data_IF_851174890481
#
_entry.id   IF_851174890481
#
_cell.length_a   1.000
_cell.length_b   1.000
_cell.length_c   1.000
_cell.angle_alpha   90.00
_cell.angle_beta   90.00
_cell.angle_gamma   90.00
#
_symmetry.space_group_name_H-M   'P 1'
#
loop_
_entity.id
_entity.type
_entity.pdbx_description
1 polymer ?
#
# COMPACT_ATOMS: atom_id res chain seq x y z
N UNK A 1 57.80 -32.99 65.29
CA UNK A 1 56.74 -31.74 65.13
C UNK A 1 56.88 -31.38 63.95
N UNK A 2 56.32 -31.87 62.83
CA UNK A 2 54.50 -31.52 62.29
C UNK A 2 54.97 -30.07 62.44
N UNK A 3 54.41 -29.39 61.15
CA UNK A 3 54.21 -28.35 59.70
C UNK A 3 54.71 -28.76 58.80
N UNK A 4 54.12 -29.26 57.99
CA UNK A 4 53.78 -28.71 56.72
C UNK A 4 52.78 -27.97 56.51
N UNK A 5 52.92 -26.60 55.91
CA UNK A 5 52.00 -25.50 56.37
C UNK A 5 51.86 -25.36 54.44
N UNK A 6 50.39 -25.58 53.81
CA UNK A 6 49.66 -25.60 52.91
C UNK A 6 50.37 -24.58 51.59
N UNK A 7 49.38 -25.29 50.33
CA UNK A 7 49.28 -24.36 49.38
C UNK A 7 48.12 -23.19 49.32
N UNK A 8 48.52 -22.26 49.00
CA UNK A 8 47.49 -20.91 48.71
C UNK A 8 46.61 -21.60 47.60
N UNK A 9 44.93 -21.43 48.17
CA UNK A 9 43.93 -21.61 46.92
C UNK A 9 43.85 -20.20 46.10
N UNK A 10 44.08 -21.03 45.04
CA UNK A 10 43.70 -19.74 44.18
C UNK A 10 41.98 -20.21 43.91
N UNK A 11 40.89 -19.34 43.97
CA UNK A 11 39.71 -19.42 44.03
C UNK A 11 39.42 -19.36 42.51
N UNK A 12 38.43 -20.35 42.12
CA UNK A 12 38.15 -20.78 40.72
C UNK A 12 36.92 -19.23 40.43
N UNK A 13 37.14 -18.25 39.36
CA UNK A 13 36.31 -17.77 38.41
C UNK A 13 35.64 -17.63 37.49
N UNK A 14 35.10 -19.00 37.09
CA UNK A 14 34.54 -19.13 35.97
C UNK A 14 33.42 -18.22 35.29
N UNK A 15 34.41 -17.49 35.11
CA UNK A 15 33.58 -16.42 33.85
C UNK A 15 32.80 -16.81 32.37
N UNK A 16 31.87 -17.02 32.97
CA UNK A 16 30.76 -17.88 31.54
C UNK A 16 31.01 -16.85 30.72
N UNK A 17 31.33 -17.31 29.35
CA UNK A 17 31.26 -16.30 27.96
C UNK A 17 29.40 -16.18 27.93
N UNK A 18 29.23 -15.19 28.01
CA UNK A 18 27.88 -14.36 27.45
C UNK A 18 28.39 -14.66 25.87
N UNK A 19 27.73 -15.76 25.15
CA UNK A 19 27.35 -15.86 23.80
C UNK A 19 26.00 -14.53 23.51
N UNK A 20 26.13 -13.63 23.15
CA UNK A 20 25.80 -12.87 22.38
C UNK A 20 24.15 -13.64 21.92
N UNK A 21 23.14 -13.68 22.36
CA UNK A 21 22.53 -14.36 21.68
C UNK A 21 22.03 -13.53 20.63
N UNK A 22 22.13 -13.72 18.91
CA UNK A 22 21.88 -13.37 17.78
C UNK A 22 20.15 -13.81 18.28
N UNK A 23 19.15 -12.77 18.03
CA UNK A 23 17.73 -13.32 18.31
C UNK A 23 17.43 -14.38 16.88
N UNK A 24 16.99 -15.15 17.01
CA UNK A 24 16.28 -15.99 15.89
C UNK A 24 15.41 -14.99 14.77
N UNK A 25 16.33 -14.61 13.94
CA UNK A 25 15.43 -14.07 12.46
C UNK A 25 14.22 -15.08 12.14
N UNK A 26 13.17 -14.64 12.37
CA UNK A 26 12.01 -15.79 12.61
C UNK A 26 11.06 -14.85 11.15
N UNK A 27 11.88 -15.84 10.42
CA UNK A 27 10.60 -16.90 9.82
C UNK A 27 9.14 -16.18 8.73
N UNK A 28 8.78 -16.04 7.97
CA UNK A 28 8.75 -16.94 6.75
C UNK A 28 8.44 -16.75 5.12
N UNK A 29 9.50 -16.17 4.51
CA UNK A 29 9.49 -16.45 2.81
C UNK A 29 8.74 -18.06 2.11
N UNK A 30 8.43 -18.69 3.05
CA UNK A 30 8.57 -20.20 2.40
C UNK A 30 6.98 -20.73 1.86
N UNK A 31 5.89 -20.21 2.38
CA UNK A 31 4.81 -20.43 2.05
C UNK A 31 4.18 -20.06 0.92
N UNK A 32 4.33 -20.63 -0.02
CA UNK A 32 3.70 -20.78 -1.98
C UNK A 32 2.38 -20.33 -1.60
N UNK A 33 2.16 -19.06 -1.96
CA UNK A 33 0.94 -18.13 -1.72
C UNK A 33 0.49 -18.61 -3.30
N UNK A 34 -0.92 -18.87 -3.64
CA UNK A 34 -1.82 -18.77 -4.75
C UNK A 34 -2.59 -17.95 -4.85
N UNK A 35 -2.80 -16.92 -5.31
CA UNK A 35 -4.14 -16.03 -4.92
C UNK A 35 -5.02 -16.30 -6.26
N UNK A 36 -5.94 -16.35 -5.94
CA UNK A 36 -7.00 -17.30 -7.24
C UNK A 36 -7.59 -15.66 -7.23
N UNK A 37 -8.64 -15.70 -8.35
CA UNK A 37 -9.54 -15.05 -8.88
C UNK A 37 -10.17 -14.16 -7.97
N UNK A 38 -10.94 -14.49 -6.50
CA UNK A 38 -11.54 -14.84 -5.39
C UNK A 38 -11.06 -15.09 -4.11
N UNK A 39 -9.92 -14.89 -4.54
CA UNK A 39 -9.36 -16.04 -3.05
C UNK A 39 -8.77 -14.54 -2.43
N UNK A 40 -9.56 -13.75 -1.55
CA UNK A 40 -9.10 -12.53 -0.57
C UNK A 40 -7.98 -12.66 0.39
N UNK A 41 -6.54 -12.10 0.16
CA UNK A 41 -6.00 -12.25 1.67
C UNK A 41 -6.19 -11.12 2.61
N UNK A 42 -7.12 -11.39 3.62
CA UNK A 42 -7.65 -10.37 4.06
C UNK A 42 -8.51 -9.28 4.07
N UNK A 43 -9.85 -9.93 3.31
CA UNK A 43 -10.99 -8.69 3.00
C UNK A 43 -10.80 -8.00 1.89
N UNK A 44 -11.55 -7.62 0.89
CA UNK A 44 -12.05 -6.71 0.15
C UNK A 44 -11.96 -5.86 1.29
N UNK A 45 -11.56 -4.20 1.04
CA UNK A 45 -11.73 -3.12 1.63
C UNK A 45 -13.32 -2.64 0.92
N UNK A 46 -14.48 -3.75 1.36
CA UNK A 46 -15.97 -3.38 0.71
C UNK A 46 -16.05 -1.85 0.29
N UNK A 47 -15.69 -1.25 1.36
CA UNK A 47 -15.90 0.41 0.99
C UNK A 47 -15.15 1.16 0.04
N UNK A 48 -13.99 0.87 -0.34
CA UNK A 48 -13.17 1.09 -1.16
C UNK A 48 -12.88 0.26 -2.29
N UNK A 49 -13.43 -0.64 -2.27
CA UNK A 49 -13.70 -2.04 -3.97
C UNK A 49 -12.43 -2.46 -3.99
N UNK A 50 -11.45 -2.01 -3.19
CA UNK A 50 -9.90 -2.79 -3.57
C UNK A 50 -9.81 -3.51 -2.76
N UNK A 51 -8.71 -4.92 -3.61
CA UNK A 51 -8.59 -6.36 -3.04
C UNK A 51 -6.85 -6.03 -2.71
N UNK A 52 -6.75 -6.40 -1.58
CA UNK A 52 -5.05 -6.57 -1.23
C UNK A 52 -4.95 -7.85 -1.78
N UNK A 53 -3.62 -7.59 -2.64
CA UNK A 53 -3.11 -9.23 -2.93
C UNK A 53 -1.79 -9.28 -2.19
N UNK A 54 -0.69 -8.43 -2.12
CA UNK A 54 0.13 -8.20 -1.38
C UNK A 54 0.82 -7.52 -0.71
N UNK A 55 0.86 -7.38 0.82
CA UNK A 55 0.94 -6.41 1.79
C UNK A 55 2.83 -6.09 1.82
N UNK A 56 3.33 -4.72 2.42
CA UNK A 56 4.46 -4.80 2.46
C UNK A 56 5.04 -5.80 3.46
N UNK A 57 4.79 -6.39 4.55
CA UNK A 57 5.34 -7.22 5.71
C UNK A 57 5.87 -8.98 4.79
N UNK A 58 4.87 -8.52 3.73
CA UNK A 58 5.39 -10.16 2.72
C UNK A 58 6.78 -9.88 1.85
N UNK A 59 7.22 -8.44 1.77
CA UNK A 59 7.76 -7.83 0.95
C UNK A 59 9.07 -7.47 1.79
N UNK A 60 8.96 -7.54 2.60
CA UNK A 60 10.14 -6.83 3.69
C UNK A 60 9.95 -5.41 3.81
N UNK A 61 9.00 -4.52 3.07
CA UNK A 61 8.93 -3.27 2.80
C UNK A 61 9.06 -3.00 1.61
N UNK A 62 9.45 -3.83 0.50
CA UNK A 62 9.76 -3.79 -0.97
C UNK A 62 8.50 -3.35 -1.58
N UNK A 63 7.67 -3.66 -1.47
CA UNK A 63 6.27 -3.47 -2.04
C UNK A 63 4.77 -3.83 -1.57
N UNK A 64 3.89 -3.04 -1.95
CA UNK A 64 2.53 -3.95 -1.57
C UNK A 64 1.66 -4.08 -2.93
N UNK A 65 0.58 -4.98 -3.16
CA UNK A 65 0.38 -4.83 -4.41
C UNK A 65 -1.30 -5.14 -3.92
N UNK A 66 -2.08 -3.97 -5.11
CA UNK A 66 -3.31 -4.42 -4.45
C UNK A 66 -4.26 -4.28 -6.11
N UNK A 67 -5.41 -5.08 -6.15
CA UNK A 67 -6.29 -5.07 -7.51
C UNK A 67 -7.59 -4.12 -7.37
N UNK A 68 -7.44 -2.79 -8.18
CA UNK A 68 -9.09 -2.16 -7.95
C UNK A 68 -9.95 -3.16 -9.55
N UNK A 69 -11.30 -2.97 -9.15
CA UNK A 69 -12.04 -3.19 -9.93
C UNK A 69 -13.03 -1.93 -10.24
N UNK A 70 -12.92 -1.65 -11.11
CA UNK A 70 -13.19 0.38 -11.61
C UNK A 70 -14.14 0.35 -12.56
N UNK A 71 -15.50 0.76 -11.88
CA UNK A 71 -17.04 0.67 -12.51
C UNK A 71 -17.14 1.74 -13.58
N UNK A 72 -18.23 1.13 -14.57
CA UNK A 72 -17.99 2.40 -15.95
C UNK A 72 -18.07 3.97 -14.77
N UNK A 73 -17.48 4.82 -15.97
CA UNK A 73 -17.07 6.17 -15.31
C UNK A 73 -16.45 6.57 -13.72
N UNK A 74 -16.02 5.74 -13.38
CA UNK A 74 -15.31 6.06 -12.04
C UNK A 74 -14.10 5.80 -12.28
N UNK A 75 -13.51 6.87 -10.76
CA UNK A 75 -12.18 6.82 -10.61
C UNK A 75 -11.68 5.51 -9.20
N UNK A 76 -11.02 5.61 -9.11
CA UNK A 76 -10.31 5.28 -7.92
C UNK A 76 -9.58 5.83 -6.70
N UNK A 77 -9.65 6.85 -6.89
CA UNK A 77 -8.95 7.99 -5.82
C UNK A 77 -9.23 9.19 -6.35
N UNK A 78 -9.44 10.41 -5.44
CA UNK A 78 -9.22 11.96 -6.04
C UNK A 78 -7.54 11.78 -6.43
N UNK A 79 -7.50 13.00 -7.58
CA UNK A 79 -5.90 13.40 -7.43
C UNK A 79 -5.43 13.64 -6.44
N UNK A 80 -4.25 13.04 -6.32
CA UNK A 80 -3.06 12.82 -5.30
C UNK A 80 -1.60 12.99 -5.80
N UNK A 81 -0.59 12.92 -4.94
CA UNK A 81 0.76 12.70 -5.13
C UNK A 81 0.86 11.93 -3.75
N UNK A 82 2.30 10.75 -4.41
CA UNK A 82 2.97 10.35 -3.18
C UNK A 82 4.19 11.16 -2.88
N UNK A 83 4.58 11.51 -1.75
CA UNK A 83 6.27 11.49 -1.06
C UNK A 83 7.11 10.74 -1.53
N UNK A 84 6.88 9.75 -1.08
CA UNK A 84 7.83 8.45 -0.55
C UNK A 84 7.53 7.18 -1.69
N UNK A 85 6.34 7.34 -2.29
CA UNK A 85 6.19 5.89 -2.82
C UNK A 85 6.07 6.37 -4.60
N UNK A 86 6.62 5.75 -5.36
CA UNK A 86 6.38 5.03 -6.70
C UNK A 86 4.90 4.22 -7.07
N UNK A 87 4.08 4.71 -7.94
CA UNK A 87 3.21 4.14 -7.92
C UNK A 87 3.02 3.35 -10.02
N UNK A 88 2.65 2.22 -10.23
CA UNK A 88 2.49 1.33 -11.40
C UNK A 88 1.13 0.81 -11.60
N UNK A 89 0.74 1.16 -12.73
CA UNK A 89 -1.59 0.66 -13.07
C UNK A 89 -0.57 0.19 -14.26
N UNK A 90 -1.20 -1.86 -13.38
CA UNK A 90 -0.66 -2.57 -14.90
C UNK A 90 -2.46 -2.93 -14.93
N UNK A 91 -3.04 -2.72 -16.62
CA UNK A 91 -4.27 -2.74 -16.65
C UNK A 91 -4.51 -4.59 -17.39
N UNK A 92 -5.29 -5.01 -16.60
CA UNK A 92 -5.58 -6.35 -16.26
C UNK A 92 -6.56 -6.64 -17.59
N UNK A 93 -7.66 -5.64 -17.56
CA UNK A 93 -8.96 -6.02 -18.25
C UNK A 93 -9.32 -4.67 -18.51
N UNK A 94 -10.20 -4.46 -19.91
CA UNK A 94 -10.63 -3.08 -19.67
C UNK A 94 -9.98 -1.65 -20.41
N UNK A 95 -10.00 -0.84 -19.95
CA UNK A 95 -9.39 0.41 -20.79
C UNK A 95 -9.30 0.89 -19.40
N UNK A 96 -8.44 2.08 -19.24
CA UNK A 96 -8.39 3.09 -18.20
C UNK A 96 -7.77 4.00 -18.71
N UNK A 97 -8.23 5.67 -18.24
CA UNK A 97 -7.29 7.09 -18.17
C UNK A 97 -6.79 7.16 -17.06
N UNK A 98 -5.40 7.80 -16.85
CA UNK A 98 -5.19 7.94 -16.03
C UNK A 98 -4.33 10.05 -16.28
N UNK A 99 -4.50 10.79 -15.18
CA UNK A 99 -3.77 11.91 -15.24
C UNK A 99 -2.19 11.45 -14.55
N UNK A 100 -1.19 12.06 -14.99
CA UNK A 100 0.36 12.00 -14.77
C UNK A 100 0.85 13.38 -15.31
N UNK A 101 0.97 13.94 -13.69
CA UNK A 101 1.61 15.46 -14.28
C UNK A 101 0.42 16.52 -15.13
N UNK A 102 1.08 16.66 -16.18
CA UNK A 102 0.04 17.59 -17.43
C UNK A 102 -0.62 16.71 -18.32
N UNK A 103 -0.31 15.63 -18.10
CA UNK A 103 -0.37 14.65 -19.52
C UNK A 103 -1.76 13.43 -18.80
N UNK A 104 -2.78 13.18 -19.71
CA UNK A 104 -3.80 12.19 -19.75
C UNK A 104 -3.39 11.31 -20.76
N UNK A 105 -3.60 10.12 -20.46
CA UNK A 105 -2.59 9.02 -21.10
C UNK A 105 -3.79 7.98 -20.99
N UNK A 106 -3.93 6.89 -22.22
CA UNK A 106 -4.88 5.70 -21.85
C UNK A 106 -4.60 4.38 -22.19
N UNK A 107 -4.76 3.44 -21.45
CA UNK A 107 -4.07 2.37 -21.19
C UNK A 107 -5.07 1.14 -21.69
N UNK A 108 -5.10 0.37 -22.17
CA UNK A 108 -5.33 -1.39 -22.69
C UNK A 108 -5.00 -1.95 -22.24
N UNK A 109 -5.40 -3.06 -21.98
CA UNK A 109 -5.37 -4.36 -21.34
C UNK A 109 -4.02 -4.92 -21.67
N UNK A 110 -3.35 -4.80 -20.78
CA UNK A 110 -1.49 -5.63 -20.83
C UNK A 110 -0.63 -4.58 -20.91
N UNK A 111 -0.94 -3.16 -20.73
CA UNK A 111 -0.02 -1.77 -20.88
C UNK A 111 0.29 -1.52 -19.43
N UNK A 112 1.04 -0.72 -19.60
CA UNK A 112 1.37 0.02 -17.92
C UNK A 112 1.78 1.30 -17.91
N UNK A 113 0.81 1.80 -16.60
CA UNK A 113 1.61 3.49 -16.54
C UNK A 113 2.10 3.62 -15.62
N UNK A 114 3.39 4.16 -15.10
CA UNK A 114 4.33 4.86 -14.77
C UNK A 114 3.89 6.11 -14.02
N UNK A 115 3.72 6.08 -12.59
CA UNK A 115 3.41 7.01 -12.37
C UNK A 115 4.63 7.34 -10.46
N UNK A 116 5.74 8.39 -10.96
CA UNK A 116 6.17 8.34 -10.42
C UNK A 116 6.42 9.27 -9.04
N UNK A 117 6.75 9.09 -7.94
CA UNK A 117 7.23 10.07 -6.42
C UNK A 117 7.02 11.45 -6.95
N UNK A 118 6.50 12.39 -5.84
CA UNK A 118 6.39 13.39 -6.28
C UNK A 118 5.54 14.20 -7.42
N UNK A 119 4.49 12.99 -8.46
CA UNK A 119 3.99 13.83 -9.28
C UNK A 119 2.63 13.49 -9.19
N UNK A 120 1.41 14.53 -9.23
CA UNK A 120 0.37 15.01 -9.36
C UNK A 120 -0.49 13.61 -9.98
N UNK A 121 -0.80 12.57 -9.91
CA UNK A 121 -1.59 11.63 -10.19
C UNK A 121 -3.07 11.47 -10.54
N UNK A 122 -4.29 10.47 -11.21
CA UNK A 122 -5.52 9.99 -10.55
C UNK A 122 -5.42 8.75 -12.43
N UNK A 123 -6.68 7.86 -12.18
CA UNK A 123 -6.83 7.03 -12.55
C UNK A 123 -8.41 6.65 -12.45
N UNK A 124 -8.65 6.28 -13.74
CA UNK A 124 -9.97 5.71 -14.11
C UNK A 124 -10.16 5.21 -14.88
N UNK A 125 -12.01 4.94 -14.49
CA UNK A 125 -12.72 4.28 -15.99
C UNK A 125 -13.67 4.97 -16.92
N UNK A 126 -12.89 5.26 -18.31
CA UNK A 126 -13.63 6.38 -19.47
C UNK A 126 -14.60 5.20 -19.98
N UNK A 127 -15.08 4.02 -19.94
CA UNK A 127 -16.06 3.69 -20.82
C UNK A 127 -17.19 2.75 -19.78
N UNK A 128 -18.17 2.46 -20.62
CA UNK A 128 -19.18 1.87 -20.13
C UNK A 128 -19.07 0.47 -19.59
N UNK A 129 -18.15 0.08 -19.91
CA UNK A 129 -17.68 -1.78 -19.31
C UNK A 129 -16.54 -1.56 -17.68
N UNK A 130 -16.47 -2.47 -17.48
CA UNK A 130 -15.81 -2.32 -15.67
C UNK A 130 -14.32 -2.55 -16.45
N UNK A 131 -13.13 -1.56 -15.92
CA UNK A 131 -11.63 -1.97 -15.56
C UNK A 131 -11.30 -2.97 -14.55
N UNK A 132 -10.31 -3.70 -14.50
CA UNK A 132 -9.58 -4.15 -13.57
C UNK A 132 -8.23 -3.75 -13.86
N UNK A 133 -7.53 -3.21 -12.93
CA UNK A 133 -5.98 -2.91 -12.73
C UNK A 133 -5.43 -3.56 -11.21
N UNK A 134 -4.16 -3.91 -12.06
CA UNK A 134 -2.88 -3.78 -10.50
C UNK A 134 -2.44 -2.66 -9.68
N UNK A 135 -2.48 -2.27 -8.86
CA UNK A 135 -1.48 -1.03 -8.58
C UNK A 135 -0.13 -1.60 -7.51
N UNK A 136 1.11 -1.41 -8.07
CA UNK A 136 1.90 -2.16 -7.15
C UNK A 136 2.64 -0.82 -6.76
N UNK A 137 2.42 -0.21 -5.78
CA UNK A 137 3.55 0.58 -4.76
C UNK A 137 4.41 0.36 -4.13
N UNK A 138 5.59 1.25 -4.28
CA UNK A 138 7.03 1.09 -3.59
C UNK A 138 7.61 2.66 -2.95
N UNK A 139 8.30 1.93 -2.37
CA UNK A 139 7.83 1.09 -0.79
C UNK A 139 6.95 0.70 -0.79
N UNK A 140 6.57 -0.29 -0.18
CA UNK A 140 5.36 -0.78 0.66
C UNK A 140 4.75 0.05 2.10
N UNK A 141 3.75 -0.18 2.31
CA UNK A 141 3.57 0.66 3.91
C UNK A 141 2.06 1.40 3.96
N UNK A 142 1.96 2.04 2.35
CA UNK A 142 1.05 2.73 2.07
C UNK A 142 -0.94 1.94 2.16
N UNK A 143 -0.47 0.27 2.11
CA UNK A 143 -2.14 -0.30 2.22
C UNK A 143 -2.54 0.03 3.33
N UNK A 144 -1.83 0.14 4.49
CA UNK A 144 -2.31 0.19 5.80
C UNK A 144 -3.45 1.74 5.45
N UNK A 145 -3.21 2.63 4.85
CA UNK A 145 -4.18 3.64 4.13
C UNK A 145 -5.35 2.93 4.14
N UNK A 146 -5.76 2.24 3.06
CA UNK A 146 -7.05 1.99 2.89
C UNK A 146 -7.75 1.03 3.72
N UNK A 147 -7.34 0.51 4.55
CA UNK A 147 -7.38 -0.34 5.86
C UNK A 147 -8.55 0.83 6.34
N UNK A 148 -7.47 1.74 6.89
CA UNK A 148 -7.84 2.86 7.57
C UNK A 148 -8.95 3.74 7.24
N UNK A 149 -9.12 4.15 5.67
CA UNK A 149 -9.70 5.27 5.22
C UNK A 149 -11.42 5.06 5.36
N UNK A 150 -11.60 3.85 5.59
CA UNK A 150 -13.53 3.57 5.94
C UNK A 150 -13.72 4.24 7.54
N UNK A 151 -12.88 4.02 8.46
CA UNK A 151 -12.94 5.19 9.89
C UNK A 151 -12.65 5.71 9.79
N UNK A 152 -11.87 6.64 8.59
CA UNK A 152 -11.76 7.97 8.80
C UNK A 152 -12.52 9.09 8.30
N UNK A 153 -13.21 8.31 7.34
CA UNK A 153 -14.30 8.53 6.67
C UNK A 153 -15.52 8.69 7.57
N UNK A 154 -15.64 7.65 8.58
CA UNK A 154 -17.13 7.27 9.71
C UNK A 154 -16.45 8.82 10.19
N UNK A 155 -15.56 8.72 10.82
CA UNK A 155 -15.24 9.86 11.96
C UNK A 155 -15.05 11.45 11.31
N UNK A 156 -15.11 11.26 10.04
CA UNK A 156 -15.19 12.90 9.76
C UNK A 156 -16.52 13.48 9.40
N UNK A 157 -17.22 13.61 10.31
CA UNK A 157 -18.92 13.86 10.59
C UNK A 157 -19.07 15.38 10.14
N UNK A 158 -17.71 15.93 9.76
CA UNK A 158 -17.93 17.56 8.79
C UNK A 158 -16.41 18.07 8.37
N UNK A 159 -15.65 17.35 8.76
CA UNK A 159 -14.09 18.11 8.51
C UNK A 159 -13.22 17.02 7.71
N UNK A 160 -13.62 17.24 6.06
CA UNK A 160 -12.52 16.64 5.28
C UNK A 160 -11.46 17.03 5.08
N UNK A 161 -10.92 18.40 5.72
CA UNK A 161 -9.33 18.79 6.15
C UNK A 161 -8.76 17.88 6.90
N UNK A 162 -9.33 17.36 7.88
CA UNK A 162 -8.11 16.27 9.18
C UNK A 162 -8.60 15.58 8.43
N UNK A 163 -9.10 14.71 7.63
CA UNK A 163 -9.00 13.37 6.83
C UNK A 163 -7.52 13.66 6.00
N UNK A 164 -7.53 14.60 5.00
CA UNK A 164 -6.28 15.09 4.16
C UNK A 164 -5.04 15.28 4.80
N UNK A 165 -5.19 16.03 6.20
CA UNK A 165 -4.16 16.38 6.86
C UNK A 165 -3.43 15.11 7.65
N UNK A 166 -4.21 14.20 7.98
CA UNK A 166 -4.10 13.36 8.70
C UNK A 166 -3.67 12.05 7.50
N UNK A 167 -3.86 12.01 6.49
CA UNK A 167 -3.18 10.61 5.55
C UNK A 167 -1.68 11.75 4.82
N UNK A 168 -1.66 13.36 4.87
CA UNK A 168 -0.74 13.94 4.37
C UNK A 168 0.51 13.27 5.77
N UNK A 169 0.12 13.56 7.04
CA UNK A 169 1.22 14.00 7.70
C UNK A 169 1.81 12.27 7.99
N UNK A 170 0.85 10.93 7.74
CA UNK A 170 0.83 9.89 8.82
C UNK A 170 1.52 8.88 6.93
N UNK A 171 1.17 9.46 6.18
CA UNK A 171 1.24 8.61 4.81
C UNK A 171 2.31 9.43 3.65
N UNK A 172 2.39 10.87 3.75
CA UNK A 172 3.32 11.68 2.80
C UNK A 172 2.32 11.44 1.39
N UNK A 173 0.84 11.53 1.72
CA UNK A 173 0.37 11.59 0.59
C UNK A 173 -0.49 13.16 0.81
N UNK A 174 -0.93 13.86 -0.30
CA UNK A 174 -1.59 14.99 -0.71
C UNK A 174 -2.74 14.58 -1.54
N UNK A 175 -3.98 15.25 -1.53
CA UNK A 175 -5.29 15.39 -2.54
C UNK A 175 -5.03 16.80 -2.95
N UNK A 176 -5.22 16.55 -4.15
CA UNK A 176 -6.11 18.21 -4.89
C UNK A 176 -7.40 17.84 -5.22
N UNK A 177 -8.20 18.36 -4.62
CA UNK A 177 -9.79 18.36 -4.33
C UNK A 177 -10.21 19.27 -5.52
N UNK A 178 -9.53 20.41 -6.16
CA UNK A 178 -9.90 20.89 -7.04
C UNK A 178 -9.62 20.26 -8.60
N UNK A 179 -8.28 19.38 -8.65
CA UNK A 179 -8.50 19.41 -9.72
C UNK A 179 -8.97 18.14 -10.11
N UNK A 180 -9.51 17.56 -8.99
CA UNK A 180 -10.63 16.37 -8.51
C UNK A 180 -11.11 16.46 -9.30
N UNK A 181 -11.74 17.50 -8.66
CA UNK A 181 -13.71 17.94 -9.28
C UNK A 181 -13.57 17.87 -10.83
N UNK A 182 -12.44 19.35 -11.51
CA UNK A 182 -12.38 19.41 -12.80
C UNK A 182 -11.77 18.14 -13.64
N UNK A 183 -11.42 17.15 -13.13
CA UNK A 183 -11.45 15.50 -14.07
C UNK A 183 -12.56 15.16 -14.23
N UNK A 184 -13.29 15.15 -13.01
CA UNK A 184 -14.50 14.33 -12.87
C UNK A 184 -15.89 15.06 -13.90
N UNK A 185 -15.31 16.67 -13.71
CA UNK A 185 -16.31 17.00 -14.91
C UNK A 185 -16.10 16.79 -16.42
N UNK A 186 -14.91 17.16 -17.02
CA UNK A 186 -14.58 16.97 -17.75
C UNK A 186 -14.18 15.93 -18.55
N UNK A 187 -14.20 14.55 -17.84
CA UNK A 187 -14.12 13.12 -18.19
C UNK A 187 -15.77 12.45 -17.99
N UNK A 188 -16.40 13.16 -17.07
CA UNK A 188 -17.61 12.33 -17.07
C UNK A 188 -17.62 11.49 -16.18
N UNK A 189 -17.14 11.65 -14.83
CA UNK A 189 -16.34 10.18 -13.90
C UNK A 189 -16.91 11.00 -12.35
N UNK A 190 -16.86 9.68 -11.57
CA UNK A 190 -17.12 9.75 -10.28
C UNK A 190 -16.50 8.84 -9.33
N UNK A 191 -17.09 8.54 -8.00
CA UNK A 191 -16.48 7.50 -7.28
C UNK A 191 -17.44 6.07 -6.92
N UNK A 192 -17.69 5.34 -7.48
CA UNK A 192 -17.87 4.46 -7.55
C UNK A 192 -17.38 2.92 -7.47
N UNK A 193 -18.10 2.09 -6.53
CA UNK A 193 -17.84 0.83 -6.76
C UNK A 193 -18.22 -0.33 -7.87
N UNK A 194 -18.01 -1.29 -8.38
CA UNK A 194 -18.61 -2.04 -9.40
C UNK A 194 -19.62 -3.00 -8.12
N UNK A 195 -20.98 -3.18 -8.30
CA UNK A 195 -21.37 -3.93 -7.76
C UNK A 195 -21.47 -5.33 -8.03
N UNK A 196 -21.28 -6.21 -7.20
CA UNK A 196 -21.32 -7.81 -7.35
C UNK A 196 -22.60 -8.41 -8.15
#
# INVERSE_FOLDING_TARGET
>A
MIRESKPERSQRSSRRQRTKSMSPNSANHTTTTVLGPDVDLAGTLAATGVRMMVRSKQTEGGFSLVQHRIAPHSMTSPVHRHSREDEYTVVQSGRVAAMVGDEVVYAETGAMIFKPRGQWHAVWNPDDAPARILEIITPGGMEDLFELMPKLLAEASSAAESVAARVEADFGIEFDLVATAEIAQTHGVGFGIESH
#
